data_IF_325217520683
#
_entry.id   IF_325217520683
#
_cell.length_a   1.000
_cell.length_b   1.000
_cell.length_c   1.000
_cell.angle_alpha   90.00
_cell.angle_beta   90.00
_cell.angle_gamma   90.00
#
_symmetry.space_group_name_H-M   'P 1'
#
loop_
_entity.id
_entity.type
_entity.pdbx_description
1 polymer ?
#
# COMPACT_ATOMS: atom_id res chain seq x y z
N UNK A 1 -14.48 6.49 4.36
CA UNK A 1 -13.65 6.66 3.51
C UNK A 1 -13.32 5.56 2.62
N UNK A 2 -13.78 4.95 0.97
CA UNK A 2 -13.69 4.09 0.48
C UNK A 2 -12.56 3.46 -0.23
N UNK A 3 -11.97 2.39 -0.44
CA UNK A 3 -11.53 1.76 -0.94
C UNK A 3 -12.10 0.50 -2.11
N UNK A 4 -11.57 1.16 -3.28
CA UNK A 4 -12.47 0.55 -4.48
C UNK A 4 -10.93 -0.87 -4.93
N UNK A 5 -11.12 -2.32 -5.23
CA UNK A 5 -9.66 -3.02 -5.49
C UNK A 5 -9.81 -3.44 -6.80
N UNK A 6 -9.46 -3.17 -7.77
CA UNK A 6 -9.91 -3.60 -8.44
C UNK A 6 -8.90 -4.93 -9.84
N UNK A 7 -9.34 -6.47 -9.87
CA UNK A 7 -8.26 -7.13 -9.60
C UNK A 7 -7.75 -7.53 -11.38
N UNK A 8 -6.94 -7.14 -11.93
CA UNK A 8 -6.48 -7.34 -13.41
C UNK A 8 -5.59 -9.11 -13.45
N UNK A 9 -5.72 -10.09 -13.63
CA UNK A 9 -5.36 -11.13 -13.76
C UNK A 9 -5.57 -11.60 -15.31
N UNK A 10 -5.53 -10.51 -16.32
CA UNK A 10 -5.65 -10.97 -17.82
C UNK A 10 -3.51 -11.34 -18.22
N UNK A 11 -2.60 -11.07 -17.53
CA UNK A 11 -1.94 -11.31 -18.00
C UNK A 11 -0.89 -12.08 -17.01
N UNK A 12 -1.24 -13.28 -17.06
CA UNK A 12 -0.34 -14.80 -16.13
C UNK A 12 0.91 -14.37 -16.23
N UNK A 13 2.04 -14.70 -15.85
CA UNK A 13 1.87 -15.23 -14.17
C UNK A 13 1.54 -14.02 -13.42
N UNK A 14 1.29 -12.64 -13.47
CA UNK A 14 1.46 -11.53 -12.67
C UNK A 14 -0.52 -11.34 -12.81
N UNK A 15 -0.37 -10.58 -11.28
CA UNK A 15 -1.86 -10.35 -11.06
C UNK A 15 -1.80 -8.73 -10.65
N UNK A 16 -2.27 -7.81 -11.35
CA UNK A 16 -2.59 -6.77 -10.67
C UNK A 16 -3.59 -5.88 -10.25
N UNK A 17 -3.32 -5.24 -8.79
CA UNK A 17 -4.58 -4.60 -8.02
C UNK A 17 -4.20 -3.34 -8.06
N UNK A 18 -5.54 -2.73 -8.68
CA UNK A 18 -5.48 -1.71 -9.09
C UNK A 18 -6.40 -0.91 -7.93
N UNK A 19 -5.96 0.35 -6.77
CA UNK A 19 -6.18 0.52 -5.49
C UNK A 19 -6.84 2.16 -5.81
N UNK A 20 -7.97 2.00 -5.50
CA UNK A 20 -8.73 3.50 -5.78
C UNK A 20 -9.32 4.30 -4.83
N UNK A 21 -8.71 4.92 -3.81
CA UNK A 21 -9.62 6.05 -3.19
C UNK A 21 -8.58 6.00 -2.00
N UNK A 22 -8.75 5.36 -0.71
CA UNK A 22 -8.12 5.63 0.88
C UNK A 22 -7.61 4.25 1.35
N UNK A 23 -6.71 3.98 1.38
CA UNK A 23 -6.27 2.57 2.09
C UNK A 23 -6.21 3.16 3.52
N UNK A 24 -6.76 2.92 4.71
CA UNK A 24 -6.83 3.11 5.87
C UNK A 24 -6.76 2.06 7.28
N UNK A 25 -6.85 2.14 8.31
CA UNK A 25 -7.19 1.24 9.32
C UNK A 25 -8.91 0.34 8.92
N UNK A 26 -9.63 0.85 8.23
CA UNK A 26 -11.25 0.81 7.95
C UNK A 26 -11.16 -0.26 7.09
N UNK A 27 -10.15 0.22 5.81
CA UNK A 27 -10.27 -0.49 4.43
C UNK A 27 -9.15 -1.48 4.24
N UNK A 28 -8.51 -1.56 5.00
CA UNK A 28 -7.01 -2.43 5.01
C UNK A 28 -7.57 -3.79 4.92
N UNK A 29 -8.45 -4.52 6.09
CA UNK A 29 -8.86 -5.51 5.80
C UNK A 29 -9.68 -5.86 4.45
N UNK A 30 -10.39 -5.62 3.99
CA UNK A 30 -10.53 -5.56 2.30
C UNK A 30 -9.59 -6.14 1.63
N UNK A 31 -8.08 -5.32 1.75
CA UNK A 31 -7.44 -5.28 0.77
C UNK A 31 -6.53 -6.74 1.40
N UNK A 32 -6.39 -6.77 2.33
CA UNK A 32 -5.64 -8.24 3.49
C UNK A 32 -6.40 -9.60 2.59
N UNK A 33 -7.99 -9.53 2.61
CA UNK A 33 -8.91 -10.43 2.18
C UNK A 33 -8.47 -10.88 0.63
N UNK A 34 -8.56 -9.63 0.02
CA UNK A 34 -8.17 -9.82 -1.66
C UNK A 34 -6.89 -9.96 -2.03
N UNK A 35 -5.66 -9.84 -1.37
CA UNK A 35 -4.29 -10.36 -1.14
C UNK A 35 -4.37 -11.84 -1.28
N UNK A 36 -5.09 -11.88 -0.07
CA UNK A 36 -4.71 -13.85 0.61
C UNK A 36 -5.39 -14.88 -0.71
N UNK A 37 -7.04 -13.96 -1.36
CA UNK A 37 -6.99 -14.84 -2.73
C UNK A 37 -6.25 -14.37 -4.07
N UNK A 38 -5.42 -13.17 -4.16
CA UNK A 38 -4.24 -13.30 -5.41
C UNK A 38 -3.17 -14.82 -4.47
N UNK A 39 -2.82 -14.82 -3.82
CA UNK A 39 -1.43 -15.29 -3.44
C UNK A 39 -2.27 -16.99 -3.32
N UNK A 40 -3.40 -17.45 -3.03
CA UNK A 40 -3.99 -18.69 -3.64
C UNK A 40 -3.19 -19.05 -4.86
N UNK A 41 -3.75 -18.20 -5.69
CA UNK A 41 -3.36 -18.35 -7.28
C UNK A 41 -2.16 -18.85 -7.41
N UNK A 42 -0.94 -18.33 -6.71
CA UNK A 42 0.30 -18.68 -6.29
C UNK A 42 1.23 -17.76 -7.74
N UNK A 43 0.79 -16.58 -7.82
CA UNK A 43 1.82 -15.71 -9.23
C UNK A 43 2.89 -15.61 -8.72
N UNK A 44 3.41 -15.50 -9.72
CA UNK A 44 5.18 -14.98 -10.00
C UNK A 44 5.00 -13.43 -9.49
N UNK A 45 4.21 -12.48 -9.71
CA UNK A 45 4.28 -11.57 -9.29
C UNK A 45 3.17 -10.45 -9.34
N UNK A 46 2.81 -9.84 -8.22
CA UNK A 46 1.82 -9.21 -7.63
C UNK A 46 1.98 -7.43 -7.54
N UNK A 47 1.39 -6.80 -8.99
CA UNK A 47 1.57 -5.44 -8.93
C UNK A 47 0.09 -4.83 -8.22
N UNK A 48 0.66 -3.50 -7.14
CA UNK A 48 -0.12 -2.92 -7.49
C UNK A 48 0.01 -1.57 -7.33
N UNK A 49 -1.38 -1.15 -8.36
CA UNK A 49 -1.14 0.24 -9.14
C UNK A 49 -1.28 1.08 -8.01
N UNK A 50 -0.89 2.00 -7.93
CA UNK A 50 -1.79 3.31 -6.87
C UNK A 50 -1.84 4.72 -7.76
N UNK A 51 -1.97 4.31 -8.65
CA UNK A 51 -2.25 5.64 -9.66
C UNK A 51 -3.59 6.66 -9.19
N UNK A 52 -4.63 6.07 -8.68
CA UNK A 52 -5.69 6.51 -7.87
C UNK A 52 -5.89 6.32 -6.91
N UNK A 53 -4.94 5.69 -6.26
CA UNK A 53 -5.06 5.96 -4.25
C UNK A 53 -4.47 7.42 -3.75
N UNK A 54 -5.31 7.92 -3.30
CA UNK A 54 -5.11 9.00 -2.56
C UNK A 54 -4.63 9.40 -1.82
N UNK A 55 -4.81 8.18 -0.37
CA UNK A 55 -3.64 7.85 0.95
C UNK A 55 -4.01 6.66 1.56
N UNK A 56 -2.97 6.57 2.18
CA UNK A 56 -2.13 5.43 3.05
C UNK A 56 -1.89 5.79 4.16
N UNK A 57 -2.58 5.09 5.21
CA UNK A 57 -2.22 4.33 6.83
C UNK A 57 -1.42 3.78 7.11
N UNK A 58 -0.46 3.93 8.07
CA UNK A 58 0.19 2.70 8.53
C UNK A 58 -0.45 1.20 8.80
N UNK A 59 -1.53 1.17 9.08
CA UNK A 59 -2.10 0.06 8.50
C UNK A 59 -2.06 -0.72 7.20
N UNK A 60 -2.45 0.78 6.26
CA UNK A 60 -2.20 -0.03 4.73
C UNK A 60 -1.02 -0.42 4.23
N UNK A 61 -0.08 0.70 4.48
CA UNK A 61 1.30 0.28 4.83
C UNK A 61 1.93 -1.41 5.06
N UNK A 62 1.37 -1.37 6.37
CA UNK A 62 1.47 -3.31 6.60
C UNK A 62 0.94 -3.92 5.97
N UNK A 63 -0.46 -3.88 5.07
CA UNK A 63 -0.83 -4.98 4.17
C UNK A 63 -0.08 -4.99 3.43
N UNK A 64 0.05 -3.88 2.86
CA UNK A 64 1.27 -3.79 1.47
C UNK A 64 2.93 -4.70 1.79
N UNK A 65 3.54 -4.34 3.08
CA UNK A 65 4.35 -4.79 3.13
C UNK A 65 4.55 -6.21 3.82
N UNK A 66 3.47 -6.86 3.88
CA UNK A 66 3.04 -8.35 4.90
C UNK A 66 2.66 -9.37 3.14
N UNK A 67 2.43 -8.27 1.98
CA UNK A 67 2.02 -8.98 0.98
C UNK A 67 3.15 -8.98 0.47
N UNK A 68 4.45 -8.12 0.29
CA UNK A 68 5.84 -8.15 -0.11
C UNK A 68 6.86 -9.85 0.33
N UNK A 69 6.26 -9.68 1.96
CA UNK A 69 6.86 -10.58 3.00
C UNK A 69 6.48 -11.96 2.31
N UNK A 70 5.07 -12.36 2.01
CA UNK A 70 4.54 -13.65 1.95
C UNK A 70 5.03 -13.95 0.19
N UNK A 71 5.21 -12.90 -0.79
CA UNK A 71 5.35 -13.53 -1.69
C UNK A 71 7.02 -13.59 -2.11
N UNK A 72 8.17 -12.85 -0.88
CA UNK A 72 8.87 -13.20 -1.21
C UNK A 72 9.43 -14.89 -0.52
N UNK A 73 8.72 -15.14 0.35
CA UNK A 73 8.73 -16.40 0.87
C UNK A 73 8.50 -17.44 0.01
N UNK A 74 7.61 -16.83 -0.81
CA UNK A 74 7.24 -17.84 -2.07
C UNK A 74 8.31 -17.83 -3.31
N UNK A 75 9.43 -17.00 -3.17
CA UNK A 75 10.11 -16.39 -4.33
C UNK A 75 9.75 -15.28 -5.48
N UNK A 76 8.64 -14.54 -5.43
CA UNK A 76 7.74 -13.92 -6.44
C UNK A 76 7.98 -12.69 -5.68
N UNK A 77 7.49 -11.88 -6.66
CA UNK A 77 8.11 -10.26 -6.41
C UNK A 77 6.38 -9.47 -6.26
N UNK A 78 6.59 -8.58 -5.00
CA UNK A 78 6.03 -7.12 -5.10
C UNK A 78 6.39 -6.32 -5.94
N UNK A 79 5.75 -5.47 -7.12
CA UNK A 79 6.21 -4.13 -7.65
C UNK A 79 4.72 -3.45 -7.28
N UNK A 80 5.23 -2.10 -7.05
CA UNK A 80 4.55 -0.90 -6.74
C UNK A 80 4.80 0.03 -7.53
N UNK A 81 3.93 0.38 -8.57
CA UNK A 81 3.95 1.48 -9.66
C UNK A 81 3.03 2.33 -9.55
N UNK A 82 3.06 3.95 -9.81
CA UNK A 82 2.08 4.87 -10.76
C UNK A 82 1.61 5.53 -9.10
N UNK A 83 2.59 5.52 -7.67
CA UNK A 83 2.19 6.45 -6.95
C UNK A 83 1.93 7.79 -6.66
N UNK A 84 0.81 8.46 -6.42
CA UNK A 84 0.60 9.46 -6.66
C UNK A 84 2.08 10.05 -5.34
N UNK A 85 1.96 12.07 -5.38
CA UNK A 85 3.08 11.95 -5.24
C UNK A 85 3.16 12.03 -2.93
N UNK A 86 1.96 12.46 -2.57
CA UNK A 86 1.40 12.48 -1.65
C UNK A 86 1.75 11.12 -0.67
N UNK A 87 1.75 9.56 -1.89
CA UNK A 87 1.79 8.31 -0.86
C UNK A 87 3.11 8.12 -1.23
N UNK A 88 3.75 8.35 -2.62
CA UNK A 88 5.50 8.04 -2.74
C UNK A 88 5.89 8.23 -1.54
N UNK A 89 6.01 9.85 -0.95
CA UNK A 89 6.28 10.24 0.23
C UNK A 89 6.48 9.37 1.88
N UNK A 90 4.90 9.23 1.32
CA UNK A 90 4.96 8.36 3.04
C UNK A 90 6.12 6.74 2.73
N UNK A 91 5.92 6.13 1.56
CA UNK A 91 7.08 5.11 1.19
C UNK A 91 8.37 5.65 1.26
N UNK A 92 9.07 6.74 0.85
CA UNK A 92 10.01 6.95 0.81
C UNK A 92 10.53 7.02 2.28
N UNK A 93 10.09 8.01 3.39
CA UNK A 93 9.93 8.14 4.79
C UNK A 93 10.01 6.76 5.01
N UNK A 94 9.24 5.88 4.98
CA UNK A 94 8.82 4.57 5.95
C UNK A 94 10.85 3.75 5.36
N UNK A 95 11.57 4.32 4.05
CA UNK A 95 12.34 3.37 3.87
C UNK A 95 13.89 4.25 4.56
N UNK A 96 13.87 5.35 4.60
CA UNK A 96 14.59 6.25 4.90
C UNK A 96 14.69 6.21 7.19
N UNK A 97 13.60 6.44 7.58
CA UNK A 97 13.34 6.43 9.00
C UNK A 97 13.00 4.86 9.92
N UNK A 98 14.13 4.36 10.92
CA UNK A 98 13.63 3.84 11.85
C UNK A 98 12.14 3.80 12.53
N UNK A 99 11.06 3.89 12.18
CA UNK A 99 9.88 4.30 12.78
C UNK A 99 9.55 3.55 13.97
N UNK A 100 10.01 2.55 14.45
CA UNK A 100 10.08 2.25 16.13
C UNK A 100 10.23 3.06 16.86
N UNK A 101 11.78 3.54 16.34
CA UNK A 101 12.78 4.66 17.02
C UNK A 101 12.41 5.87 16.97
N UNK A 102 11.25 6.43 15.92
CA UNK A 102 10.76 7.58 15.78
C UNK A 102 10.05 8.06 16.48
N UNK A 103 8.99 7.28 16.10
CA UNK A 103 7.52 7.06 16.76
C UNK A 103 7.37 6.49 17.89
N UNK A 104 6.22 6.77 19.19
CA UNK A 104 6.06 6.18 20.14
C UNK A 104 4.95 5.34 20.41
N UNK A 105 4.33 5.66 19.41
CA UNK A 105 3.02 4.29 18.87
C UNK A 105 2.23 4.88 17.64
N UNK A 106 1.33 3.83 16.81
CA UNK A 106 1.06 3.79 16.01
C UNK A 106 0.35 4.95 15.99
N UNK A 107 -1.01 5.35 16.78
CA UNK A 107 -1.56 6.58 16.64
C UNK A 107 0.02 8.28 16.23
N UNK A 108 0.69 7.96 16.97
CA UNK A 108 1.74 9.26 16.68
C UNK A 108 2.01 9.36 15.10
N UNK A 109 2.06 8.07 14.22
CA UNK A 109 2.65 7.79 13.41
C UNK A 109 1.78 8.17 12.45
N UNK A 110 0.29 7.71 12.32
CA UNK A 110 -0.59 8.04 11.87
C UNK A 110 -1.39 8.95 11.56
N UNK A 111 -0.93 9.78 12.47
CA UNK A 111 -1.08 11.48 12.75
C UNK A 111 0.04 12.39 11.45
N UNK A 112 1.33 11.87 12.00
CA UNK A 112 2.41 12.26 11.02
C UNK A 112 2.16 11.98 9.48
N UNK A 113 1.66 10.98 9.37
CA UNK A 113 1.40 10.34 7.77
C UNK A 113 0.36 11.16 6.94
N UNK A 114 -0.86 11.27 8.22
CA UNK A 114 -1.88 12.27 7.67
C UNK A 114 -1.14 13.65 7.65
N UNK A 115 -0.81 14.55 8.43
CA UNK A 115 -0.42 15.79 7.99
C UNK A 115 0.83 15.40 6.78
N UNK A 116 1.62 14.79 6.56
CA UNK A 116 2.31 15.30 5.85
C UNK A 116 1.93 14.82 4.24
N UNK A 117 0.86 13.97 4.04
CA UNK A 117 0.21 13.88 2.77
C UNK A 117 -0.86 14.63 2.52
N UNK A 118 -1.61 15.72 3.27
CA UNK A 118 -2.34 16.75 3.24
C UNK A 118 -1.58 17.71 3.14
N UNK A 119 -0.29 18.21 3.53
CA UNK A 119 0.77 18.74 2.66
C UNK A 119 0.84 18.71 1.34
N UNK A 120 1.85 17.61 1.19
CA UNK A 120 1.85 17.16 -0.33
C UNK A 120 1.05 17.51 -1.10
N UNK A 121 -0.63 16.99 -0.91
CA UNK A 121 -1.55 17.07 -1.94
C UNK A 121 -2.18 19.11 -1.79
N UNK A 122 -1.64 19.72 -0.65
CA UNK A 122 -1.57 21.10 -0.91
C UNK A 122 -0.25 22.11 -1.64
N UNK A 123 0.73 21.48 -1.82
CA UNK A 123 1.69 21.68 -2.48
C UNK A 123 1.41 21.37 -3.70
N UNK A 124 0.62 20.11 -4.29
CA UNK A 124 0.79 19.87 -5.90
C UNK A 124 -0.89 20.64 -6.42
N UNK A 125 -1.13 21.71 -5.76
CA UNK A 125 -2.65 21.74 -6.60
C UNK A 125 -1.92 23.38 -7.57
#
# INVERSE_FOLDING_TARGET
MSLTIDLDASKPPFQRLCLVGHLDTTTAPALEKKVDEVLAAKPLAVVFDLASLEYISSAGLRAIFRTQKAMHAANGEVLIVNMQPAVQKVFDIVKALPLKSVFRSIEELDDYLDAMQRKAREENR
#
